data_IF_393323271897
#
_entry.id   IF_393323271897
#
_cell.length_a   1.000
_cell.length_b   1.000
_cell.length_c   1.000
_cell.angle_alpha   90.00
_cell.angle_beta   90.00
_cell.angle_gamma   90.00
#
_symmetry.space_group_name_H-M   'P 1'
#
loop_
_entity.id
_entity.type
_entity.pdbx_description
1 polymer ?
#
# COMPACT_ATOMS: atom_id res chain seq x y z
N UNK A 1 0.86 24.96 49.77
CA UNK A 1 0.32 24.04 48.47
C UNK A 1 1.68 24.10 47.80
N UNK A 2 2.05 22.60 47.66
CA UNK A 2 3.25 22.67 46.94
C UNK A 2 2.61 22.62 45.52
N UNK A 3 3.87 22.88 44.76
CA UNK A 3 3.33 23.14 43.19
C UNK A 3 4.02 21.71 42.78
N UNK A 4 3.64 20.61 42.35
CA UNK A 4 3.60 19.72 41.47
C UNK A 4 3.89 20.01 40.08
N UNK A 5 5.70 19.93 40.27
CA UNK A 5 6.09 19.90 39.01
C UNK A 5 5.64 19.42 37.40
N UNK A 6 5.64 20.48 36.59
CA UNK A 6 5.50 19.54 35.27
C UNK A 6 6.85 19.09 34.98
N UNK A 7 6.60 17.66 35.21
CA UNK A 7 7.56 17.31 34.44
C UNK A 7 8.36 17.46 33.40
N UNK A 8 9.85 17.41 32.98
CA UNK A 8 10.27 17.59 31.97
C UNK A 8 9.91 17.91 30.32
N UNK A 9 10.34 18.54 29.72
CA UNK A 9 8.91 18.27 28.14
C UNK A 9 9.64 17.27 27.43
N UNK A 10 8.25 16.61 27.13
CA UNK A 10 8.67 15.69 26.33
C UNK A 10 9.59 15.78 25.06
N UNK A 11 10.39 15.22 24.75
CA UNK A 11 11.15 15.29 23.49
C UNK A 11 10.66 15.43 21.96
N UNK A 12 11.24 16.38 21.06
CA UNK A 12 10.42 16.94 20.13
C UNK A 12 10.59 15.39 19.36
N UNK A 13 10.38 15.40 18.19
CA UNK A 13 10.29 13.88 16.72
C UNK A 13 11.64 13.72 16.25
N UNK A 14 12.24 15.08 16.03
CA UNK A 14 13.80 15.33 15.84
C UNK A 14 14.37 14.48 16.67
N UNK A 15 14.31 14.85 18.07
CA UNK A 15 15.48 14.18 19.34
C UNK A 15 14.83 12.77 19.07
N UNK A 16 13.66 12.59 19.81
CA UNK A 16 13.17 10.75 19.46
C UNK A 16 14.23 10.41 18.37
N UNK A 17 14.12 10.58 17.04
CA UNK A 17 14.84 9.81 15.96
C UNK A 17 16.14 9.67 15.84
N UNK A 18 16.53 10.37 16.62
CA UNK A 18 18.37 10.18 16.88
C UNK A 18 18.20 8.82 17.62
N UNK A 19 17.38 8.39 18.70
CA UNK A 19 17.32 7.30 19.48
C UNK A 19 17.43 6.23 18.41
N UNK A 20 18.22 5.32 18.83
CA UNK A 20 18.13 3.65 18.24
C UNK A 20 17.01 3.21 18.18
N UNK A 21 16.15 3.27 19.45
CA UNK A 21 14.28 2.44 19.51
C UNK A 21 14.19 3.52 19.81
N UNK A 22 12.54 4.06 19.62
CA UNK A 22 11.94 5.26 19.80
C UNK A 22 10.50 4.81 19.77
N UNK A 23 9.62 6.09 20.50
CA UNK A 23 8.15 5.08 20.75
C UNK A 23 7.72 5.38 19.61
N UNK A 24 6.73 4.40 18.92
CA UNK A 24 5.36 4.35 17.35
C UNK A 24 4.83 5.85 17.49
N UNK A 25 4.63 6.46 16.28
CA UNK A 25 3.63 7.13 16.31
C UNK A 25 2.55 6.59 15.90
N UNK A 26 0.96 7.13 16.77
CA UNK A 26 0.08 6.22 16.86
C UNK A 26 -0.91 5.65 15.65
N UNK A 27 -0.22 6.28 14.18
CA UNK A 27 -0.64 5.51 12.85
C UNK A 27 0.99 5.16 12.27
N UNK A 28 1.71 4.63 12.72
CA UNK A 28 2.86 3.78 12.83
C UNK A 28 2.15 2.55 12.63
N UNK A 29 1.14 2.29 13.76
CA UNK A 29 0.48 1.14 14.15
C UNK A 29 -0.44 0.76 12.69
N UNK A 30 -1.47 1.65 12.14
CA UNK A 30 -1.91 1.38 10.92
C UNK A 30 -0.95 0.78 9.36
N UNK A 31 0.01 1.30 9.46
CA UNK A 31 0.80 0.85 8.53
C UNK A 31 1.38 0.12 8.69
N UNK A 32 1.85 -0.54 10.13
CA UNK A 32 2.18 -1.54 10.64
C UNK A 32 1.16 -3.09 10.19
N UNK A 33 -0.11 -2.82 10.07
CA UNK A 33 -1.29 -3.58 10.14
C UNK A 33 -1.36 -3.90 8.37
N UNK A 34 -1.11 -2.77 7.77
CA UNK A 34 -1.28 -2.78 6.11
C UNK A 34 -0.43 -3.89 6.00
N UNK A 35 0.80 -3.56 5.92
CA UNK A 35 2.57 -4.59 6.30
C UNK A 35 1.65 -5.60 6.13
N UNK A 36 1.50 -5.92 7.45
CA UNK A 36 0.78 -6.96 7.58
C UNK A 36 0.16 -8.09 6.84
N UNK A 37 -0.94 -7.12 6.46
CA UNK A 37 -1.86 -8.03 5.78
C UNK A 37 -2.24 -8.02 4.76
N UNK A 38 -1.19 -7.03 3.75
CA UNK A 38 -0.78 -7.39 2.34
C UNK A 38 -0.02 -8.38 2.33
N UNK A 39 1.49 -8.47 3.09
CA UNK A 39 2.30 -9.50 3.30
C UNK A 39 1.75 -10.67 3.42
N UNK A 40 0.43 -11.03 4.34
CA UNK A 40 -0.20 -12.17 4.24
C UNK A 40 -0.87 -12.61 3.44
N UNK A 41 -1.49 -11.77 2.20
CA UNK A 41 -2.15 -12.32 1.11
C UNK A 41 -0.98 -12.74 0.12
N UNK A 42 0.26 -11.68 0.17
CA UNK A 42 1.49 -12.03 -0.79
C UNK A 42 2.20 -13.14 -0.83
N UNK A 43 2.12 -13.72 0.66
CA UNK A 43 3.51 -14.98 0.68
C UNK A 43 2.02 -16.22 0.55
N UNK A 44 1.54 -15.89 0.83
CA UNK A 44 0.18 -17.24 0.59
C UNK A 44 0.02 -17.51 -1.20
N UNK A 45 0.20 -16.46 -1.97
CA UNK A 45 0.07 -16.42 -3.28
C UNK A 45 1.44 -16.73 -3.96
N UNK A 46 2.02 -16.21 -3.39
CA UNK A 46 3.59 -16.39 -3.96
C UNK A 46 4.85 -17.57 -3.48
N UNK A 47 4.79 -17.80 -2.20
CA UNK A 47 5.79 -18.57 -1.79
C UNK A 47 5.27 -19.89 -1.65
N UNK A 48 4.00 -20.21 -2.31
CA UNK A 48 3.66 -21.59 -1.87
C UNK A 48 3.84 -21.86 -3.98
N UNK A 49 4.39 -20.61 -4.75
CA UNK A 49 4.09 -20.86 -6.40
C UNK A 49 5.58 -20.54 -6.93
N UNK A 50 6.18 -20.20 -6.48
CA UNK A 50 8.19 -20.12 -6.50
C UNK A 50 8.76 -20.31 -5.57
N UNK A 51 10.08 -20.96 -6.29
CA UNK A 51 10.89 -21.45 -5.63
C UNK A 51 11.36 -20.72 -4.13
N UNK A 52 11.22 -19.52 -4.49
CA UNK A 52 12.11 -18.20 -3.96
C UNK A 52 11.25 -17.07 -4.13
N UNK A 53 11.26 -16.20 -2.83
CA UNK A 53 11.01 -14.86 -3.54
C UNK A 53 11.66 -13.85 -2.24
N UNK A 54 11.34 -12.92 -2.31
CA UNK A 54 12.14 -11.78 -2.09
C UNK A 54 11.28 -10.59 -0.99
N UNK A 55 11.50 -9.82 -0.09
CA UNK A 55 10.68 -8.76 0.49
C UNK A 55 12.46 -7.86 0.73
N UNK A 56 13.02 -6.81 0.22
CA UNK A 56 13.46 -5.85 0.68
C UNK A 56 12.57 -4.68 1.54
N UNK A 57 13.04 -4.30 2.76
CA UNK A 57 12.57 -3.49 3.80
C UNK A 57 14.50 -2.63 3.41
N UNK A 58 14.36 -1.25 2.63
CA UNK A 58 15.38 -0.47 1.91
C UNK A 58 15.24 0.46 3.43
N UNK A 59 14.73 0.83 4.42
CA UNK A 59 14.73 1.60 5.85
C UNK A 59 13.72 1.15 6.88
N UNK A 60 14.91 -0.09 6.92
CA UNK A 60 14.11 -1.27 8.20
C UNK A 60 14.18 -0.60 9.79
N UNK A 61 15.00 0.80 9.99
CA UNK A 61 15.04 0.98 11.07
C UNK A 61 16.20 0.36 12.27
N UNK A 62 15.79 0.18 13.32
CA UNK A 62 15.87 -0.79 14.68
C UNK A 62 15.06 -1.94 14.45
N UNK A 63 14.10 -2.34 13.45
CA UNK A 63 13.00 -3.40 14.03
C UNK A 63 12.29 -3.31 14.86
N UNK A 64 12.18 -2.81 16.09
CA UNK A 64 11.06 -2.48 17.15
C UNK A 64 10.97 -1.07 17.80
N UNK A 65 10.04 -0.56 18.15
CA UNK A 65 9.69 0.39 18.54
C UNK A 65 9.85 0.27 20.19
N UNK A 66 9.95 1.52 21.31
CA UNK A 66 10.46 1.21 22.42
C UNK A 66 8.71 0.90 23.14
N UNK A 67 7.40 0.84 22.53
CA UNK A 67 5.63 1.46 22.86
C UNK A 67 6.28 -1.04 22.40
N UNK A 68 6.74 -1.75 22.37
CA UNK A 68 6.82 -2.80 21.73
C UNK A 68 6.10 -3.15 20.76
N UNK A 69 5.80 -2.20 19.96
CA UNK A 69 5.17 -2.08 18.56
C UNK A 69 6.49 -2.69 17.64
N UNK A 70 6.13 -3.87 16.91
CA UNK A 70 7.17 -4.53 15.72
C UNK A 70 7.55 -3.25 14.42
N UNK A 71 8.63 -3.46 14.02
CA UNK A 71 8.97 -2.42 12.89
C UNK A 71 8.67 -3.75 11.58
N UNK A 72 8.75 -3.03 10.78
CA UNK A 72 8.73 -3.81 9.44
C UNK A 72 9.18 -5.15 9.19
N UNK A 73 11.02 -5.03 9.69
CA UNK A 73 11.56 -6.35 9.36
C UNK A 73 10.64 -7.46 10.38
N UNK A 74 10.33 -7.33 11.33
CA UNK A 74 10.04 -7.93 12.49
C UNK A 74 8.33 -8.46 11.57
N UNK A 75 7.86 -7.21 11.44
CA UNK A 75 6.22 -7.66 11.08
C UNK A 75 6.37 -8.99 10.05
N UNK A 76 7.31 -8.46 8.73
CA UNK A 76 7.58 -9.37 7.38
C UNK A 76 7.81 -10.72 8.06
N UNK A 77 9.12 -11.09 9.09
CA UNK A 77 9.48 -12.12 9.65
C UNK A 77 8.14 -12.78 10.57
N UNK A 78 7.43 -12.47 11.63
CA UNK A 78 6.32 -12.82 11.97
C UNK A 78 5.11 -13.12 11.06
N UNK A 79 4.69 -12.18 10.07
CA UNK A 79 3.71 -12.92 9.32
C UNK A 79 4.35 -14.01 8.68
N UNK A 80 5.48 -14.22 8.08
CA UNK A 80 5.75 -15.53 7.36
C UNK A 80 5.67 -16.78 8.44
N UNK A 81 6.50 -16.58 9.82
CA UNK A 81 6.76 -17.64 10.97
C UNK A 81 4.98 -18.03 11.34
N UNK A 82 4.10 -17.11 11.50
CA UNK A 82 2.80 -17.18 12.17
C UNK A 82 1.89 -17.76 10.81
N UNK A 83 2.40 -17.82 9.66
CA UNK A 83 1.24 -17.92 8.27
C UNK A 83 0.91 -19.16 8.62
N UNK A 84 -0.77 -19.51 8.23
CA UNK A 84 -1.43 -20.49 8.37
C UNK A 84 -1.13 -21.56 7.12
N UNK A 85 -0.34 -21.09 5.61
CA UNK A 85 -0.42 -21.88 4.80
C UNK A 85 1.63 -22.04 5.30
N UNK A 86 2.07 -21.69 5.91
CA UNK A 86 3.80 -21.41 6.10
C UNK A 86 3.85 -22.96 5.78
N UNK A 87 3.13 -24.49 5.94
CA UNK A 87 4.07 -25.89 5.75
C UNK A 87 4.29 -26.13 4.10
N UNK A 88 3.31 -24.98 3.57
CA UNK A 88 3.74 -25.22 2.18
C UNK A 88 4.36 -23.96 1.58
N UNK A 89 5.18 -23.31 2.23
CA UNK A 89 6.18 -22.49 1.38
C UNK A 89 7.27 -22.95 1.25
N UNK A 90 7.93 -22.08 0.03
CA UNK A 90 8.75 -22.02 -0.33
C UNK A 90 9.84 -20.93 0.27
N UNK A 91 10.90 -20.87 -0.31
CA UNK A 91 12.15 -19.91 0.67
C UNK A 91 11.50 -18.64 0.49
N UNK A 92 11.82 -17.63 1.50
CA UNK A 92 11.51 -16.10 1.76
C UNK A 92 13.35 -15.48 2.09
N UNK A 93 13.22 -14.72 0.86
CA UNK A 93 14.96 -13.70 1.98
C UNK A 93 14.13 -12.27 1.69
N UNK A 94 14.26 -12.28 3.39
CA UNK A 94 13.94 -11.09 4.04
C UNK A 94 15.52 -10.24 4.00
N UNK A 95 15.47 -8.72 3.07
CA UNK A 95 16.44 -8.23 3.17
C UNK A 95 16.65 -6.84 3.88
N UNK A 96 17.08 -6.74 4.67
CA UNK A 96 17.06 -5.40 5.96
C UNK A 96 18.21 -4.08 5.59
N UNK A 97 17.69 -3.04 4.56
CA UNK A 97 19.11 -2.08 5.42
C UNK A 97 18.73 -0.90 5.88
N UNK A 98 19.68 -0.08 6.15
CA UNK A 98 19.49 1.07 6.69
C UNK A 98 20.71 1.95 6.82
N UNK A 99 20.69 3.10 6.68
CA UNK A 99 22.30 4.38 6.99
C UNK A 99 22.52 4.42 8.33
N UNK A 100 22.09 3.39 9.47
CA UNK A 100 22.21 3.71 10.76
C UNK A 100 22.92 2.56 11.30
N UNK A 101 24.31 2.50 11.26
CA UNK A 101 24.90 1.35 12.12
C UNK A 101 24.22 0.29 13.48
N UNK A 102 23.71 1.61 14.56
CA UNK A 102 23.80 1.58 15.53
C UNK A 102 21.87 0.03 15.66
N UNK A 103 20.91 1.15 14.48
CA UNK A 103 19.53 0.36 14.66
C UNK A 103 19.68 -0.82 13.41
N UNK A 104 20.85 -0.78 12.91
CA UNK A 104 21.42 -2.35 11.93
C UNK A 104 21.47 -3.25 13.07
N UNK A 105 22.42 -2.54 13.98
CA UNK A 105 23.23 -3.77 15.35
C UNK A 105 22.04 -4.00 15.71
N UNK A 106 20.72 -3.46 16.48
CA UNK A 106 19.68 -3.68 17.34
C UNK A 106 18.79 -4.89 16.62
N UNK A 107 18.71 -4.60 15.31
CA UNK A 107 18.15 -5.58 14.56
C UNK A 107 18.75 -6.67 14.37
N UNK A 108 20.17 -6.72 14.32
CA UNK A 108 20.68 -8.03 14.24
C UNK A 108 20.38 -8.86 15.79
N UNK A 109 19.96 -8.17 16.87
CA UNK A 109 19.73 -8.48 17.87
C UNK A 109 18.76 -9.00 18.06
N UNK A 110 17.50 -8.86 17.51
CA UNK A 110 16.22 -8.91 17.59
C UNK A 110 16.31 -10.09 16.99
N UNK A 111 16.97 -10.19 15.64
CA UNK A 111 17.16 -11.29 14.66
C UNK A 111 17.76 -12.83 15.20
N UNK A 112 18.44 -12.58 16.09
CA UNK A 112 19.15 -13.95 16.50
C UNK A 112 18.22 -14.37 17.79
N UNK A 113 17.44 -13.67 18.49
CA UNK A 113 16.12 -14.32 19.09
C UNK A 113 15.04 -14.79 18.25
N UNK A 114 14.84 -14.94 17.77
CA UNK A 114 13.55 -15.11 16.61
C UNK A 114 14.12 -16.96 16.48
N UNK A 115 13.61 -18.06 16.63
CA UNK A 115 13.46 -19.12 15.94
C UNK A 115 13.03 -18.90 14.63
N UNK A 116 13.94 -18.83 13.60
CA UNK A 116 13.95 -19.09 12.21
C UNK A 116 13.77 -20.37 11.79
N UNK A 117 12.39 -20.12 10.89
CA UNK A 117 12.18 -21.55 10.36
C UNK A 117 13.65 -21.87 9.06
N UNK A 118 14.14 -22.51 8.45
CA UNK A 118 15.42 -22.61 7.54
C UNK A 118 14.81 -22.10 6.43
N UNK A 119 14.00 -21.95 5.51
CA UNK A 119 12.75 -21.30 4.54
C UNK A 119 12.59 -19.55 4.26
N UNK A 120 13.37 -18.92 5.77
CA UNK A 120 13.08 -17.30 6.06
C UNK A 120 14.47 -17.24 6.42
N UNK A 121 15.29 -16.82 5.34
CA UNK A 121 16.70 -16.72 5.07
C UNK A 121 16.29 -14.63 5.51
N UNK A 122 16.47 -14.37 6.71
CA UNK A 122 16.91 -12.94 7.80
C UNK A 122 18.07 -12.25 7.51
N UNK A 123 18.49 -11.67 5.93
CA UNK A 123 19.98 -10.69 5.85
C UNK A 123 19.04 -8.91 6.90
N UNK A 124 20.19 -8.95 7.43
CA UNK A 124 20.48 -7.30 7.60
C UNK A 124 21.91 -7.20 6.82
N UNK A 125 22.11 -5.65 6.35
CA UNK A 125 23.03 -5.59 5.15
C UNK A 125 24.08 -4.52 5.79
N UNK A 126 24.86 -4.22 5.92
CA UNK A 126 26.10 -2.93 5.93
C UNK A 126 25.25 -2.00 5.64
N UNK A 127 25.14 -0.71 6.83
CA UNK A 127 24.87 0.44 6.65
C UNK A 127 25.09 1.07 5.71
N UNK A 128 24.57 1.83 4.99
CA UNK A 128 24.20 2.74 3.79
C UNK A 128 23.09 3.60 3.32
N UNK A 129 23.25 4.61 2.52
CA UNK A 129 22.43 5.36 2.07
C UNK A 129 21.61 4.28 0.92
N UNK A 130 20.34 4.71 1.09
CA UNK A 130 19.40 3.98 -0.06
C UNK A 130 19.80 4.00 -1.47
N UNK A 131 19.88 5.26 -1.97
CA UNK A 131 20.82 5.40 -3.31
C UNK A 131 21.80 5.22 -3.74
N UNK A 132 23.19 4.40 -2.96
CA UNK A 132 24.32 3.78 -2.97
C UNK A 132 23.91 2.29 -2.88
N UNK A 133 22.92 1.99 -2.09
CA UNK A 133 22.94 0.79 -1.63
C UNK A 133 21.55 -0.18 -2.85
N UNK A 134 21.03 0.63 -3.60
CA UNK A 134 19.73 -0.02 -4.62
C UNK A 134 20.32 -1.01 -5.07
N UNK A 135 21.58 -0.86 -6.03
CA UNK A 135 21.91 -1.91 -6.60
C UNK A 135 22.18 -3.12 -6.57
N UNK A 136 23.45 -2.91 -5.12
CA UNK A 136 23.39 -4.21 -4.41
C UNK A 136 22.16 -4.87 -3.88
N UNK A 137 20.83 -4.39 -3.05
CA UNK A 137 20.14 -4.74 -2.77
C UNK A 137 19.15 -5.17 -3.87
N UNK A 138 19.05 -4.79 -5.22
CA UNK A 138 18.55 -5.63 -6.21
C UNK A 138 19.43 -6.76 -6.62
N UNK A 139 20.86 -6.83 -6.74
CA UNK A 139 21.15 -8.10 -6.90
C UNK A 139 21.09 -9.23 -5.60
N UNK A 140 21.11 -8.70 -4.66
CA UNK A 140 20.50 -10.22 -3.29
C UNK A 140 19.07 -10.52 -3.78
N UNK A 141 17.98 -9.54 -3.69
CA UNK A 141 16.67 -9.99 -3.77
C UNK A 141 16.67 -10.62 -5.37
N UNK A 142 17.53 -10.70 -6.24
CA UNK A 142 17.33 -11.04 -7.75
C UNK A 142 17.93 -11.91 -7.47
N UNK A 143 18.71 -12.21 -6.79
CA UNK A 143 19.85 -13.46 -6.93
C UNK A 143 19.93 -14.44 -7.51
N UNK A 144 19.00 -15.44 -7.27
CA UNK A 144 18.36 -16.55 -8.26
C UNK A 144 17.76 -16.24 -9.13
N UNK A 145 17.48 -15.32 -9.99
CA UNK A 145 17.38 -14.60 -11.22
C UNK A 145 15.93 -13.44 -11.09
N UNK A 146 15.87 -12.66 -12.19
CA UNK A 146 15.02 -11.19 -12.36
C UNK A 146 13.25 -12.27 -12.31
N UNK A 147 12.96 -13.05 -12.69
CA UNK A 147 11.33 -13.71 -12.85
C UNK A 147 10.92 -14.13 -11.17
N UNK A 148 11.94 -13.83 -10.13
CA UNK A 148 11.49 -14.32 -9.05
C UNK A 148 10.60 -12.93 -8.24
N UNK A 149 9.32 -13.18 -7.70
CA UNK A 149 8.83 -12.16 -7.16
C UNK A 149 9.56 -10.92 -5.97
N UNK A 150 9.79 -9.98 -6.28
CA UNK A 150 10.61 -9.25 -4.85
C UNK A 150 9.51 -8.19 -4.73
N UNK A 151 9.02 -7.78 -3.45
CA UNK A 151 8.37 -6.99 -2.93
C UNK A 151 9.64 -5.73 -2.43
N UNK A 152 9.46 -4.45 -2.57
CA UNK A 152 10.29 -3.65 -2.53
C UNK A 152 9.02 -2.30 -1.28
N UNK A 153 9.78 -2.35 0.03
CA UNK A 153 9.08 -1.84 1.40
C UNK A 153 10.00 -0.51 0.98
N UNK A 154 9.44 0.75 0.60
CA UNK A 154 10.24 2.17 0.89
C UNK A 154 9.72 3.21 1.80
N UNK A 155 10.20 2.93 2.38
CA UNK A 155 9.92 4.01 3.73
C UNK A 155 10.43 4.90 4.80
N UNK A 156 10.86 5.74 4.05
CA UNK A 156 11.95 6.92 4.59
C UNK A 156 11.74 7.75 5.62
N UNK A 157 12.29 8.13 6.32
CA UNK A 157 11.78 9.49 7.13
C UNK A 157 11.77 10.95 6.82
N UNK A 158 12.31 10.37 5.57
CA UNK A 158 11.89 12.25 4.63
C UNK A 158 11.84 12.17 3.02
N UNK A 159 11.38 12.75 2.65
CA UNK A 159 10.76 12.86 1.13
C UNK A 159 12.20 12.99 0.02
N UNK A 160 13.22 13.11 0.54
CA UNK A 160 14.51 14.13 0.04
C UNK A 160 15.06 12.75 -0.45
N UNK A 161 14.88 11.78 0.37
CA UNK A 161 16.12 10.19 0.29
C UNK A 161 15.17 9.18 -0.70
N UNK A 162 14.28 9.65 -1.25
CA UNK A 162 13.76 8.36 -2.12
C UNK A 162 13.27 9.43 -3.51
N UNK A 163 13.75 9.95 -4.31
CA UNK A 163 13.08 10.34 -5.43
C UNK A 163 12.20 9.51 -6.86
N UNK A 164 11.44 10.16 -7.20
CA UNK A 164 10.45 8.86 -8.16
C UNK A 164 11.46 8.14 -8.78
N UNK A 165 12.67 8.64 -9.68
CA UNK A 165 13.58 7.78 -10.24
C UNK A 165 14.28 6.53 -9.10
N UNK A 166 14.30 6.33 -8.24
CA UNK A 166 14.60 5.12 -7.10
C UNK A 166 13.74 4.13 -7.22
N UNK A 167 12.43 5.00 -7.63
CA UNK A 167 11.22 4.05 -6.58
C UNK A 167 11.36 3.23 -7.99
N UNK A 168 11.04 3.85 -9.36
CA UNK A 168 10.54 3.45 -11.33
C UNK A 168 12.09 2.78 -11.04
N UNK A 169 12.93 2.09 -10.66
CA UNK A 169 13.92 1.51 -10.83
C UNK A 169 13.74 0.41 -9.83
N UNK A 170 12.93 0.34 -9.05
CA UNK A 170 12.55 -0.91 -7.78
C UNK A 170 11.51 -1.52 -8.45
N UNK A 171 10.92 -1.29 -9.77
CA UNK A 171 9.77 -1.86 -10.94
C UNK A 171 10.13 -2.18 -12.03
N UNK A 172 12.07 -2.99 -11.80
CA UNK A 172 12.03 -3.14 -13.42
C UNK A 172 12.13 -4.74 -13.49
N UNK A 173 12.06 -5.45 -12.83
CA UNK A 173 11.41 -6.59 -13.15
C UNK A 173 10.37 -6.94 -13.22
N UNK A 174 9.62 -7.85 -14.40
CA UNK A 174 7.97 -8.12 -14.20
C UNK A 174 7.40 -8.77 -12.78
N UNK A 175 8.05 -9.14 -11.75
CA UNK A 175 7.31 -9.10 -10.95
C UNK A 175 7.33 -8.55 -9.55
N UNK A 176 8.35 -7.34 -10.04
CA UNK A 176 8.76 -6.85 -9.00
C UNK A 176 7.31 -5.60 -8.27
N UNK A 177 7.15 -5.60 -7.25
CA UNK A 177 5.73 -4.55 -6.47
C UNK A 177 7.23 -3.68 -5.18
N UNK A 178 6.27 -2.50 -5.36
CA UNK A 178 6.38 -1.34 -4.13
C UNK A 178 5.51 -0.76 -3.22
N UNK A 179 5.81 -0.92 -2.24
CA UNK A 179 5.22 -0.17 -1.08
C UNK A 179 6.00 1.12 -0.48
N UNK A 180 5.96 2.51 -1.24
CA UNK A 180 6.17 3.35 -1.00
C UNK A 180 5.53 4.53 -0.28
N UNK A 181 6.30 5.21 0.72
CA UNK A 181 5.37 6.31 1.79
C UNK A 181 5.27 7.51 0.96
N UNK A 182 4.58 8.55 0.71
CA UNK A 182 4.03 9.22 -0.09
C UNK A 182 4.05 10.45 1.14
N UNK A 183 4.56 11.39 1.58
CA UNK A 183 4.78 12.39 2.20
C UNK A 183 4.01 13.65 1.56
N UNK A 184 2.01 13.52 1.87
CA UNK A 184 1.42 14.01 1.05
C UNK A 184 1.28 15.51 2.35
N UNK A 185 1.62 15.36 3.34
CA UNK A 185 1.17 16.77 4.22
C UNK A 185 2.15 17.77 3.38
N UNK A 186 3.91 16.90 3.57
CA UNK A 186 4.97 18.10 3.66
C UNK A 186 5.27 18.84 1.47
N UNK A 187 4.09 17.76 0.99
CA UNK A 187 4.06 18.33 -0.04
C UNK A 187 3.11 19.58 -0.20
N UNK A 188 1.84 19.10 0.56
CA UNK A 188 0.83 20.20 0.67
C UNK A 188 1.80 21.37 1.25
N UNK A 189 2.21 21.29 2.53
CA UNK A 189 2.92 22.60 3.45
C UNK A 189 3.84 23.23 2.19
N UNK A 190 4.90 22.54 1.77
CA UNK A 190 5.88 23.40 0.82
C UNK A 190 5.56 23.39 -0.44
N UNK A 191 4.32 22.81 -1.10
CA UNK A 191 4.14 23.30 -2.46
C UNK A 191 4.16 24.76 -3.02
N UNK A 192 4.42 25.73 -2.25
CA UNK A 192 4.67 27.26 -1.84
C UNK A 192 5.85 27.70 -2.20
N UNK A 193 6.75 26.89 -1.34
CA UNK A 193 8.27 27.28 -1.30
C UNK A 193 9.52 27.08 -3.04
N UNK A 194 9.97 28.08 -3.29
CA UNK A 194 10.33 28.05 -4.05
C UNK A 194 11.53 27.09 -4.34
N UNK A 195 12.35 27.43 -2.97
CA UNK A 195 13.52 26.98 -2.29
C UNK A 195 13.07 25.04 -2.44
N UNK A 196 11.81 24.79 -2.09
CA UNK A 196 11.53 23.24 -2.24
C UNK A 196 11.08 22.62 -3.50
N UNK A 197 11.00 23.38 -4.69
CA UNK A 197 10.19 23.07 -5.78
C UNK A 197 11.40 21.83 -6.74
N UNK A 198 12.43 22.07 -6.60
CA UNK A 198 13.59 21.20 -7.05
C UNK A 198 13.49 19.92 -6.42
N UNK A 199 13.15 19.77 -4.98
CA UNK A 199 12.85 18.64 -4.50
C UNK A 199 12.05 17.94 -4.70
N UNK A 200 10.63 18.73 -4.88
CA UNK A 200 9.66 18.36 -5.07
C UNK A 200 9.05 17.57 -6.16
N UNK A 201 9.48 18.31 -7.33
CA UNK A 201 10.43 17.64 -9.15
C UNK A 201 10.07 16.44 -8.63
N UNK A 202 11.58 16.17 -7.81
CA UNK A 202 12.46 15.18 -8.17
C UNK A 202 11.82 14.13 -7.38
N UNK A 203 11.03 13.80 -6.14
CA UNK A 203 10.29 13.15 -5.69
C UNK A 203 9.25 12.79 -6.65
N UNK A 204 8.56 13.49 -7.24
CA UNK A 204 7.11 13.13 -7.35
C UNK A 204 7.62 13.14 -9.52
N UNK A 205 9.16 13.32 -9.84
CA UNK A 205 9.27 12.99 -11.11
C UNK A 205 8.78 13.40 -12.40
N UNK A 206 8.27 14.68 -11.91
CA UNK A 206 7.68 16.00 -12.71
C UNK A 206 7.50 17.13 -12.20
N UNK A 207 7.54 18.02 -13.35
CA UNK A 207 7.35 19.56 -13.27
C UNK A 207 5.85 19.95 -12.63
N UNK A 208 5.14 19.02 -13.46
CA UNK A 208 3.69 19.33 -13.68
C UNK A 208 3.16 19.47 -12.44
N UNK A 209 3.39 19.04 -11.34
CA UNK A 209 2.86 19.39 -9.88
C UNK A 209 2.65 21.25 -9.56
N UNK A 210 2.92 21.99 -10.64
CA UNK A 210 2.77 23.69 -10.16
C UNK A 210 1.58 23.92 -10.06
N UNK A 211 0.87 23.43 -10.66
CA UNK A 211 -0.82 23.93 -10.90
C UNK A 211 -1.71 23.24 -9.72
N UNK A 212 -0.96 22.12 -9.52
CA UNK A 212 -2.03 21.82 -7.59
C UNK A 212 -1.70 22.94 -6.93
N UNK A 213 -1.13 23.91 -7.11
CA UNK A 213 -1.16 24.98 -5.55
C UNK A 213 -2.44 25.70 -6.04
N UNK A 214 -2.95 25.76 -7.03
CA UNK A 214 -4.06 26.13 -7.60
C UNK A 214 -5.50 25.54 -6.53
N UNK A 215 -5.35 24.71 -6.21
CA UNK A 215 -6.18 23.74 -5.21
C UNK A 215 -5.98 24.46 -4.11
N UNK A 216 -7.46 24.73 -3.73
CA UNK A 216 -7.98 25.68 -2.48
C UNK A 216 -8.41 24.54 -0.82
N UNK A 217 -8.75 23.42 -1.04
CA UNK A 217 -8.94 22.38 -0.30
C UNK A 217 -7.77 21.39 0.11
N UNK A 218 -7.46 21.45 1.08
CA UNK A 218 -6.10 20.63 1.60
C UNK A 218 -5.95 19.35 1.59
N UNK A 219 -7.40 18.60 1.38
CA UNK A 219 -7.66 17.09 1.63
C UNK A 219 -7.62 16.93 -0.37
N UNK A 220 -8.24 17.41 -1.03
CA UNK A 220 -8.74 17.45 -2.01
C UNK A 220 -7.08 17.54 -3.00
N UNK A 221 -6.55 18.55 -2.70
CA UNK A 221 -4.33 19.10 -3.16
C UNK A 221 -3.68 17.36 -2.84
N UNK A 222 -4.08 17.30 -1.14
CA UNK A 222 -3.41 16.20 -1.18
C UNK A 222 -3.35 14.94 -1.85
N UNK A 223 -4.79 14.47 -2.07
CA UNK A 223 -5.52 13.37 -3.13
C UNK A 223 -4.85 13.32 -4.61
N UNK A 224 -5.38 14.97 -4.81
CA UNK A 224 -4.08 14.98 -6.43
C UNK A 224 -2.57 15.04 -6.63
N UNK A 225 -2.39 14.91 -5.39
CA UNK A 225 -0.49 15.21 -5.00
C UNK A 225 -0.20 13.27 -5.76
N UNK A 226 -1.18 12.85 -4.51
CA UNK A 226 -1.24 11.16 -5.01
C UNK A 226 -1.63 10.50 -6.21
N UNK A 227 -2.70 10.94 -6.75
CA UNK A 227 -3.04 11.09 -8.09
C UNK A 227 -1.85 10.94 -8.92
N UNK A 228 -1.23 12.13 -9.12
CA UNK A 228 0.17 12.59 -10.10
C UNK A 228 0.92 11.78 -9.96
N UNK A 229 1.52 11.21 -8.43
CA UNK A 229 2.43 10.02 -8.21
C UNK A 229 2.02 8.94 -9.11
N UNK A 230 0.41 8.57 -8.88
CA UNK A 230 0.48 6.81 -9.36
C UNK A 230 0.22 7.32 -10.37
N UNK A 231 -0.06 8.10 -11.04
CA UNK A 231 -0.08 8.61 -12.70
C UNK A 231 0.97 8.46 -12.93
N UNK A 232 2.25 8.98 -13.03
CA UNK A 232 3.51 8.38 -13.14
C UNK A 232 4.31 7.34 -13.07
N UNK A 233 3.92 6.61 -12.49
CA UNK A 233 3.80 5.16 -12.32
C UNK A 233 2.99 4.72 -12.78
N UNK A 234 1.92 4.38 -13.33
CA UNK A 234 0.53 3.58 -13.94
C UNK A 234 1.52 4.31 -15.79
N UNK A 235 2.01 5.48 -16.10
CA UNK A 235 2.95 5.80 -17.12
C UNK A 235 3.75 4.65 -17.73
N UNK A 236 4.88 3.63 -16.69
CA UNK A 236 5.70 2.93 -16.61
C UNK A 236 4.97 1.61 -17.07
N UNK A 237 3.84 1.20 -17.45
CA UNK A 237 2.72 0.39 -16.92
C UNK A 237 2.35 -0.83 -15.97
N UNK A 238 2.58 -0.22 -14.89
CA UNK A 238 2.19 -0.62 -13.58
C UNK A 238 0.68 -0.33 -13.39
N UNK A 239 0.05 -1.30 -12.49
CA UNK A 239 -0.94 -0.82 -11.79
C UNK A 239 -0.34 0.17 -10.72
N UNK A 240 -1.48 0.83 -9.91
CA UNK A 240 -1.02 1.37 -8.80
C UNK A 240 -2.55 1.61 -8.02
N UNK A 241 -2.24 1.88 -6.59
CA UNK A 241 -3.19 2.21 -5.44
C UNK A 241 -2.57 2.90 -4.26
N UNK A 242 -3.31 3.42 -3.59
CA UNK A 242 -2.94 4.67 -2.41
C UNK A 242 -4.08 3.80 -1.49
N UNK A 243 -3.36 4.67 -0.41
CA UNK A 243 -3.94 4.03 1.10
C UNK A 243 -3.59 5.00 2.33
N UNK A 244 -4.47 6.56 2.83
CA UNK A 244 -4.13 6.84 3.18
C UNK A 244 -3.86 6.82 5.29
N UNK A 245 -2.73 7.22 5.16
CA UNK A 245 -2.22 7.04 6.88
C UNK A 245 -2.60 8.28 8.02
N UNK A 246 -4.05 7.90 8.60
CA UNK A 246 -4.16 9.30 9.08
C UNK A 246 -3.75 9.61 10.38
N UNK A 247 -3.55 10.58 10.96
CA UNK A 247 -3.63 11.01 12.18
C UNK A 247 -4.52 11.40 12.94
N UNK A 248 -5.36 11.50 12.56
CA UNK A 248 -6.69 11.48 13.29
C UNK A 248 -7.90 10.85 11.84
N UNK A 249 -9.19 10.66 12.20
CA UNK A 249 -10.03 10.20 11.46
C UNK A 249 -9.96 11.34 10.03
N UNK A 250 -9.95 10.84 9.02
CA UNK A 250 -10.11 11.44 7.19
C UNK A 250 -9.00 12.64 7.71
N UNK A 251 -8.04 13.17 7.73
CA UNK A 251 -6.44 13.59 7.70
C UNK A 251 -5.50 12.90 7.26
N UNK A 252 -5.19 12.28 6.21
CA UNK A 252 -3.93 11.72 6.14
C UNK A 252 -2.43 12.58 6.31
N UNK A 253 -1.73 12.09 6.69
CA UNK A 253 -0.55 12.97 7.45
C UNK A 253 0.24 12.34 6.10
N UNK A 254 0.17 11.04 5.35
CA UNK A 254 0.61 10.45 4.62
C UNK A 254 0.04 9.36 3.87
N UNK A 255 0.53 9.26 2.38
CA UNK A 255 -0.48 7.92 1.74
C UNK A 255 0.96 7.01 1.64
N UNK A 256 0.79 5.57 1.58
CA UNK A 256 1.06 4.30 0.94
C UNK A 256 0.94 4.20 -0.31
N UNK A 257 1.62 4.78 -1.17
CA UNK A 257 1.47 3.61 -3.04
C UNK A 257 1.79 2.72 -2.93
N UNK A 258 1.39 1.85 -3.57
CA UNK A 258 1.59 0.60 -3.97
C UNK A 258 1.37 0.80 -5.23
N UNK A 259 2.47 -0.15 -6.17
CA UNK A 259 2.64 -0.69 -7.24
C UNK A 259 2.98 -1.68 -8.05
N UNK A 260 2.48 -2.51 -8.67
CA UNK A 260 2.89 -3.74 -9.36
C UNK A 260 2.57 -4.22 -10.83
N UNK A 261 3.14 -5.06 -11.86
CA UNK A 261 2.45 -5.32 -12.94
C UNK A 261 1.68 -6.26 -12.96
N UNK A 262 1.43 -6.82 -11.83
CA UNK A 262 0.36 -8.22 -11.96
C UNK A 262 -0.77 -7.91 -11.18
N UNK A 263 -2.20 -7.23 -11.69
CA UNK A 263 -3.86 -7.69 -11.04
C UNK A 263 -3.88 -8.56 -9.70
N UNK A 264 -2.76 -9.43 -9.34
CA UNK A 264 -3.23 -10.01 -8.83
C UNK A 264 -2.46 -9.55 -7.53
N UNK A 265 -1.20 -8.59 -7.22
CA UNK A 265 -1.03 -7.72 -6.47
C UNK A 265 -1.88 -6.62 -5.72
N UNK A 266 -2.88 -6.31 -6.89
CA UNK A 266 -3.69 -5.53 -6.58
C UNK A 266 -5.04 -5.74 -5.76
N UNK A 267 -5.33 -7.09 -5.97
CA UNK A 267 -6.09 -7.86 -5.43
C UNK A 267 -5.63 -8.13 -3.34
N UNK A 268 -4.65 -8.17 -3.72
CA UNK A 268 -4.06 -8.38 -2.46
C UNK A 268 -3.85 -6.86 -1.56
N UNK A 269 -3.51 -5.99 -2.65
CA UNK A 269 -3.90 -4.36 -1.89
C UNK A 269 -5.21 -3.37 -1.53
N UNK A 270 -6.25 -3.90 -2.42
CA UNK A 270 -7.46 -3.79 -2.04
C UNK A 270 -8.04 -4.49 -0.80
N UNK A 271 -7.60 -5.49 -0.84
CA UNK A 271 -7.55 -6.57 0.15
C UNK A 271 -7.32 -6.07 1.52
N UNK A 272 -6.30 -5.62 1.54
CA UNK A 272 -5.54 -5.34 2.69
C UNK A 272 -6.58 -3.59 3.15
N UNK A 273 -6.27 -2.62 2.09
CA UNK A 273 -6.98 -1.72 2.15
C UNK A 273 -8.57 -1.74 3.26
N UNK A 274 -9.13 -2.50 2.18
CA UNK A 274 -10.75 -2.52 2.61
C UNK A 274 -11.20 -3.82 4.32
N UNK A 275 -9.71 -4.24 4.52
CA UNK A 275 -9.27 -4.72 5.82
C UNK A 275 -9.56 -3.56 6.92
N UNK A 276 -9.03 -2.59 6.64
CA UNK A 276 -8.14 -1.41 7.74
C UNK A 276 -9.77 0.05 7.54
N UNK A 277 -9.94 -0.22 5.96
CA UNK A 277 -11.18 0.62 5.88
C UNK A 277 -12.16 -0.25 5.32
N UNK A 278 -13.35 -0.63 6.33
CA UNK A 278 -14.64 -1.27 6.04
C UNK A 278 -15.33 -0.74 5.11
N UNK A 279 -15.44 0.85 5.11
CA UNK A 279 -16.62 1.55 4.54
C UNK A 279 -16.02 2.18 3.12
N UNK A 280 -14.60 2.43 2.79
CA UNK A 280 -14.05 3.26 1.63
C UNK A 280 -12.93 2.67 0.90
N UNK A 281 -12.17 1.89 2.07
CA UNK A 281 -11.34 1.76 1.66
C UNK A 281 -9.85 2.16 0.96
N UNK A 282 -10.10 3.55 1.52
CA UNK A 282 -8.79 4.50 0.85
C UNK A 282 -8.08 4.77 2.35
N UNK A 283 -8.29 5.17 3.26
CA UNK A 283 -8.03 5.34 4.54
C UNK A 283 -8.30 5.17 6.04
N UNK A 284 -7.34 5.11 7.05
CA UNK A 284 -7.18 4.68 8.09
C UNK A 284 -6.61 5.22 9.32
N UNK A 285 -7.47 6.04 10.34
CA UNK A 285 -6.18 6.37 11.46
C UNK A 285 -6.36 4.70 12.60
N UNK A 286 -5.56 5.25 13.81
CA UNK A 286 -5.31 4.37 14.75
C UNK A 286 -7.25 4.21 15.60
N UNK A 287 -7.74 4.88 15.44
CA UNK A 287 -9.26 4.70 16.13
C UNK A 287 -10.24 4.02 15.15
N UNK A 288 -9.98 4.62 13.91
CA UNK A 288 -10.65 3.74 12.87
C UNK A 288 -10.49 2.48 12.95
N UNK A 289 -9.42 2.51 12.91
CA UNK A 289 -8.70 0.70 13.04
C UNK A 289 -8.90 -0.48 13.57
N UNK A 290 -9.28 0.41 15.32
CA UNK A 290 -9.58 -0.19 16.21
C UNK A 290 -10.99 -0.08 16.54
N UNK A 291 -11.79 0.76 16.06
CA UNK A 291 -13.71 0.86 16.82
C UNK A 291 -14.10 -0.49 16.45
N UNK A 292 -15.09 -1.08 17.30
CA UNK A 292 -15.37 -1.95 16.82
C UNK A 292 -16.80 -1.74 16.34
N UNK A 293 -17.29 -2.21 15.43
CA UNK A 293 -18.84 -2.44 14.20
C UNK A 293 -19.77 -1.37 15.03
N UNK A 294 -20.44 -0.19 15.42
CA UNK A 294 -21.44 -0.46 16.21
C UNK A 294 -22.80 -0.36 14.81
N UNK A 295 -22.66 -0.97 13.58
CA UNK A 295 -23.45 -1.11 12.94
C UNK A 295 -22.68 -2.09 11.49
N UNK A 296 -23.77 -2.70 10.55
CA UNK A 296 -23.15 -3.49 9.32
C UNK A 296 -22.94 -2.29 8.59
N UNK A 297 -21.78 -1.80 8.65
CA UNK A 297 -21.00 -0.44 7.57
C UNK A 297 -21.39 -1.41 6.41
N UNK A 298 -22.47 -1.23 5.64
CA UNK A 298 -22.27 -1.29 4.35
C UNK A 298 -21.01 -0.72 3.43
N UNK A 299 -19.82 -1.55 2.77
CA UNK A 299 -19.01 -1.07 1.89
C UNK A 299 -19.85 0.19 0.61
N UNK A 300 -18.92 1.28 0.70
CA UNK A 300 -19.76 2.40 -0.30
C UNK A 300 -19.18 1.99 -1.35
N UNK A 301 -20.20 1.55 -2.08
CA UNK A 301 -19.90 1.07 -3.82
C UNK A 301 -20.64 2.20 -4.83
N UNK A 302 -21.38 3.28 -4.22
CA UNK A 302 -21.78 4.18 -5.36
C UNK A 302 -20.91 4.75 -6.19
N UNK A 303 -19.49 5.25 -5.92
CA UNK A 303 -18.73 5.79 -7.07
C UNK A 303 -18.36 4.69 -8.01
N UNK A 304 -18.06 2.84 -7.29
CA UNK A 304 -18.14 2.31 -8.49
C UNK A 304 -19.26 1.84 -9.42
N UNK A 305 -20.73 2.31 -9.16
CA UNK A 305 -21.64 2.18 -9.72
C UNK A 305 -21.36 3.45 -11.11
N UNK A 306 -21.15 4.45 -10.35
CA UNK A 306 -21.41 6.11 -11.57
C UNK A 306 -20.27 5.44 -12.16
N UNK A 307 -18.98 4.79 -12.11
CA UNK A 307 -17.97 4.33 -12.40
C UNK A 307 -18.30 3.50 -14.00
N UNK A 308 -18.98 2.26 -13.56
CA UNK A 308 -19.48 1.21 -14.59
C UNK A 308 -21.19 2.08 -15.23
N UNK A 309 -21.48 2.94 -15.18
CA UNK A 309 -22.15 3.83 -15.89
C UNK A 309 -21.63 4.12 -17.41
N UNK A 310 -20.28 4.65 -17.45
CA UNK A 310 -19.08 5.28 -18.32
C UNK A 310 -19.63 4.16 -19.36
N UNK A 311 -19.86 2.81 -19.24
CA UNK A 311 -19.88 2.03 -20.26
C UNK A 311 -21.15 1.81 -20.73
N UNK A 312 -22.84 2.45 -20.31
CA UNK A 312 -23.68 2.51 -21.45
C UNK A 312 -23.71 2.07 -22.53
N UNK A 313 -23.86 1.01 -23.28
CA UNK A 313 -24.21 0.80 -24.86
C UNK A 313 -23.15 -0.41 -25.48
N UNK A 314 -22.44 -0.04 -23.81
CA UNK A 314 -21.28 -1.26 -24.54
C UNK A 314 -21.39 -3.13 -23.65
N UNK A 315 -20.74 -3.53 -23.93
CA UNK A 315 -20.21 -5.37 -23.39
C UNK A 315 -19.28 -5.71 -22.80
N UNK A 316 -19.22 -6.10 -22.08
CA UNK A 316 -17.62 -6.17 -21.25
C UNK A 316 -17.48 -7.34 -20.25
N UNK A 317 -16.44 -7.98 -20.71
CA UNK A 317 -16.63 -9.70 -20.05
C UNK A 317 -16.24 -9.22 -18.57
N UNK A 318 -16.58 -10.16 -17.39
CA UNK A 318 -16.97 -9.81 -15.96
C UNK A 318 -15.32 -10.02 -15.56
N UNK A 319 -14.24 -10.43 -16.23
CA UNK A 319 -12.67 -10.43 -16.30
C UNK A 319 -12.25 -8.64 -16.41
N UNK A 320 -12.60 -7.83 -17.47
CA UNK A 320 -12.14 -6.76 -17.83
C UNK A 320 -13.11 -5.94 -16.85
N UNK A 321 -13.90 -6.15 -16.65
CA UNK A 321 -14.77 -5.51 -14.74
C UNK A 321 -14.01 -5.55 -13.90
N UNK A 322 -13.72 -6.58 -13.56
CA UNK A 322 -13.09 -6.88 -12.35
C UNK A 322 -11.39 -5.95 -12.79
N UNK A 323 -10.96 -5.70 -13.30
CA UNK A 323 -10.01 -5.23 -13.98
C UNK A 323 -9.74 -3.74 -13.39
N UNK A 324 -10.71 -3.42 -14.14
CA UNK A 324 -11.28 -1.99 -13.85
C UNK A 324 -11.62 -1.51 -12.51
N UNK A 325 -12.65 -2.55 -11.46
CA UNK A 325 -13.08 -2.11 -10.39
C UNK A 325 -11.93 -2.15 -9.60
N UNK A 326 -10.62 -3.12 -9.88
CA UNK A 326 -9.06 -3.48 -9.24
C UNK A 326 -8.54 -2.00 -9.22
N UNK A 327 -8.25 -1.89 -10.34
CA UNK A 327 -7.63 -0.40 -10.46
C UNK A 327 -8.08 1.02 -9.57
N UNK A 328 -9.69 0.84 -9.52
CA UNK A 328 -10.36 1.67 -8.76
C UNK A 328 -10.60 1.54 -7.20
N UNK A 329 -9.93 0.63 -7.05
CA UNK A 329 -9.65 0.57 -5.30
C UNK A 329 -10.48 -0.76 -5.08
N UNK A 330 -10.97 -1.71 -5.89
CA UNK A 330 -12.69 -1.98 -4.98
C UNK A 330 -11.76 -3.81 -5.07
N UNK A 331 -12.39 -4.43 -4.15
CA UNK A 331 -12.32 -5.87 -4.36
C UNK A 331 -13.53 -6.46 -5.61
N UNK A 332 -13.79 -7.48 -6.16
CA UNK A 332 -14.15 -8.43 -6.61
C UNK A 332 -15.96 -8.64 -5.96
N UNK A 333 -15.74 -8.32 -4.62
CA UNK A 333 -16.73 -8.47 -3.87
C UNK A 333 -17.99 -7.43 -3.92
N UNK A 334 -17.80 -6.25 -4.31
CA UNK A 334 -18.03 -5.03 -4.84
C UNK A 334 -18.22 -4.67 -5.81
N UNK A 335 -17.81 -5.24 -7.07
CA UNK A 335 -17.83 -5.09 -8.47
C UNK A 335 -19.51 -5.91 -8.19
N UNK A 336 -19.49 -7.16 -7.90
CA UNK A 336 -20.20 -8.29 -8.13
C UNK A 336 -21.54 -7.39 -7.21
N UNK A 337 -21.69 -6.39 -6.17
CA UNK A 337 -22.59 -5.92 -5.79
C UNK A 337 -22.92 -4.73 -6.10
N UNK A 338 -22.36 -4.00 -7.04
CA UNK A 338 -22.26 -3.15 -7.69
C UNK A 338 -23.17 -3.25 -9.46
N UNK A 339 -22.96 -4.47 -9.61
CA UNK A 339 -23.64 -5.25 -10.56
C UNK A 339 -25.39 -5.47 -10.09
N UNK A 340 -25.27 -5.82 -9.46
CA UNK A 340 -26.37 -6.12 -9.19
C UNK A 340 -27.44 -5.02 -8.45
N UNK A 341 -27.28 -3.74 -7.77
CA UNK A 341 -27.63 -2.46 -7.93
C UNK A 341 -28.04 -2.06 -9.17
N UNK A 342 -26.75 -2.38 -10.29
CA UNK A 342 -27.15 -1.49 -11.91
C UNK A 342 -28.31 -2.40 -12.05
N UNK A 343 -28.52 -3.54 -12.53
CA UNK A 343 -29.29 -4.67 -12.90
C UNK A 343 -30.95 -4.26 -11.58
N UNK A 344 -30.85 -4.04 -10.64
CA UNK A 344 -32.20 -3.65 -10.02
C UNK A 344 -32.84 -2.62 -10.43
N UNK A 345 -31.76 -1.62 -11.65
CA UNK A 345 -32.02 -0.66 -12.15
C UNK A 345 -32.21 -1.16 -13.36
N UNK A 346 -32.41 -2.09 -14.31
CA UNK A 346 -32.61 -2.34 -15.53
C UNK A 346 -31.53 -2.36 -16.42
N UNK A 347 -30.39 -1.68 -15.52
CA UNK A 347 -29.24 -0.45 -16.45
C UNK A 347 -27.74 -1.66 -16.52
N UNK A 348 -27.85 -3.10 -15.62
CA UNK A 348 -26.93 -4.13 -16.31
C UNK A 348 -27.72 -5.44 -16.48
N UNK A 349 -27.24 -5.68 -17.32
CA UNK A 349 -28.05 -7.31 -17.85
C UNK A 349 -26.52 -8.15 -17.91
N UNK A 350 -26.91 -9.40 -17.91
CA UNK A 350 -26.38 -10.51 -18.42
C UNK A 350 -26.37 -11.42 -19.74
N UNK A 351 -25.64 -10.91 -20.78
CA UNK A 351 -25.93 -11.71 -21.94
C UNK A 351 -25.50 -13.36 -22.56
N UNK A 352 -24.98 -13.70 -21.80
CA UNK A 352 -24.93 -14.83 -21.69
C UNK A 352 -25.99 -16.05 -21.03
N UNK A 353 -25.80 -17.15 -21.83
CA UNK A 353 -26.78 -18.09 -21.02
C UNK A 353 -26.07 -19.40 -20.75
N UNK A 354 -25.20 -18.85 -19.27
CA UNK A 354 -24.35 -19.66 -18.40
C UNK A 354 -25.19 -19.76 -17.13
N UNK A 355 -25.91 -21.03 -17.51
CA UNK A 355 -26.63 -21.54 -16.02
C UNK A 355 -25.86 -21.71 -14.84
N UNK A 356 -25.84 -20.89 -13.81
CA UNK A 356 -24.68 -20.48 -12.47
C UNK A 356 -25.93 -20.16 -11.13
N UNK A 357 -25.52 -20.48 -10.13
CA UNK A 357 -26.16 -20.40 -8.71
C UNK A 357 -25.82 -18.96 -9.17
N UNK A 358 -24.29 -18.54 -9.09
CA UNK A 358 -23.85 -17.17 -8.69
C UNK A 358 -24.49 -16.10 -9.66
N UNK A 359 -24.86 -15.26 -9.56
CA UNK A 359 -25.38 -13.73 -10.63
C UNK A 359 -24.90 -13.83 -11.47
N UNK A 360 -23.47 -13.48 -11.36
CA UNK A 360 -21.94 -12.85 -11.90
C UNK A 360 -21.25 -13.83 -12.21
N UNK A 361 -21.04 -14.69 -12.59
CA UNK A 361 -20.00 -15.73 -12.65
C UNK A 361 -18.60 -15.38 -14.08
N UNK A 362 -17.37 -15.68 -13.41
CA UNK A 362 -16.55 -15.28 -14.17
C UNK A 362 -16.56 -15.05 -15.75
N UNK A 363 -16.92 -16.27 -16.27
CA UNK A 363 -18.02 -16.01 -17.68
C UNK A 363 -18.51 -15.35 -18.23
N UNK A 364 -19.22 -14.00 -17.29
CA UNK A 364 -20.23 -13.49 -17.76
C UNK A 364 -19.80 -12.72 -18.27
N UNK A 365 -20.15 -12.16 -19.18
CA UNK A 365 -20.67 -11.02 -20.40
C UNK A 365 -21.96 -9.86 -19.83
N UNK A 366 -21.28 -8.84 -19.75
CA UNK A 366 -22.72 -7.84 -19.24
C UNK A 366 -22.74 -6.52 -20.02
N UNK A 367 -23.69 -6.35 -20.37
CA UNK A 367 -24.23 -5.04 -21.09
C UNK A 367 -24.51 -4.26 -20.06
N UNK A 368 -24.46 -3.34 -20.47
CA UNK A 368 -25.00 -1.70 -19.85
C UNK A 368 -25.89 -1.07 -20.39
N UNK A 369 -27.21 -0.26 -19.93
CA UNK A 369 -28.14 0.21 -20.64
C UNK A 369 -28.23 1.85 -19.77
N UNK A 370 -28.94 2.51 -20.70
CA UNK A 370 -29.28 4.14 -19.99
C UNK A 370 -30.76 4.01 -18.87
N UNK A 371 -30.74 4.93 -17.98
CA UNK A 371 -31.84 4.73 -17.52
C UNK A 371 -32.73 4.86 -18.52
N UNK A 372 -33.10 5.91 -19.51
CA UNK A 372 -33.85 6.55 -20.27
C UNK A 372 -34.22 4.69 -21.14
N UNK A 373 -32.96 3.83 -21.11
CA UNK A 373 -33.65 2.47 -21.71
C UNK A 373 -34.54 1.57 -21.51
N UNK A 374 -34.49 1.81 -19.62
CA UNK A 374 -35.67 1.16 -18.90
C UNK A 374 -36.79 1.21 -19.26
N UNK A 375 -37.84 0.51 -19.73
CA UNK A 375 -39.31 0.51 -19.24
C UNK A 375 -39.63 1.44 -18.41
N UNK A 376 -40.80 2.35 -18.87
CA UNK A 376 -41.17 2.70 -17.28
C UNK A 376 -42.33 1.57 -16.53
N UNK A 377 -41.80 0.84 -15.58
CA UNK A 377 -42.84 -0.34 -15.08
C UNK A 377 -44.04 0.32 -14.82
#
# INVERSE_FOLDING_TARGET
>A
MTNRGAGPPLPSRAEQLQQTVYASDPHTAVKQALYRRYTQCWMGKLLRSFPECAIVDAFCAAGEYSDGLDGSPLTFAKTFLSHSARPSFHRLHLVCADQRPDRLAHLNTLRSTLELDPRLEFEVTEPELFVNARDDLDRRAHRSGSQLPVLWVLDPYDWESIPFELVARCLNARRDEVIVTLFTEELHRFCSDPNKAPAISRYLGTEEWTHLRSIRDQAERKVAFSEMYMSRLREMGVHAGRFGVAKRAHMPRYDLVFATHDPAGMECWNGATWYLDRFAGGNASLEVAAAPTLFDEQPMTDPLVQELENYVGSELGFARLRELALAKGYKETHLRAALTTLRSRGQAIRVDGVSTRTEWPEASVVRFYAETDVAPG
#
